data_IF_000759644043
#
_entry.id   IF_000759644043
#
_cell.length_a   1.000
_cell.length_b   1.000
_cell.length_c   1.000
_cell.angle_alpha   90.00
_cell.angle_beta   90.00
_cell.angle_gamma   90.00
#
_symmetry.space_group_name_H-M   'P 1'
#
loop_
_entity.id
_entity.type
_entity.pdbx_description
1 polymer ?
#
# COMPACT_ATOMS: atom_id res chain seq x y z
N UNK A 1 -1.90 -6.24 30.30
CA UNK A 1 -2.80 -5.82 29.14
C UNK A 1 -2.58 -5.04 28.14
N UNK A 2 -2.65 -3.90 28.61
CA UNK A 2 -2.35 -2.95 27.61
C UNK A 2 -1.24 -2.60 26.88
N UNK A 3 -0.33 -2.80 27.85
CA UNK A 3 1.03 -2.45 27.48
C UNK A 3 1.18 -3.42 26.19
N UNK A 4 0.70 -5.04 25.57
CA UNK A 4 1.10 -5.98 24.73
C UNK A 4 -0.11 -4.83 23.29
N UNK A 5 -1.10 -4.19 23.67
CA UNK A 5 -1.43 -3.41 22.70
C UNK A 5 -1.07 -2.47 22.31
N UNK A 6 -0.34 -1.74 23.33
CA UNK A 6 0.85 -0.43 22.75
C UNK A 6 1.97 -0.89 21.78
N UNK A 7 2.48 -2.33 22.02
CA UNK A 7 3.54 -3.13 21.52
C UNK A 7 3.36 -3.29 19.79
N UNK A 8 1.97 -3.90 20.07
CA UNK A 8 1.91 -4.49 18.41
C UNK A 8 0.94 -3.55 18.11
N UNK A 9 0.51 -2.27 18.15
CA UNK A 9 -0.98 -1.91 17.80
C UNK A 9 -0.51 -1.37 16.73
N UNK A 10 0.73 -1.07 15.42
CA UNK A 10 1.16 -1.08 15.02
C UNK A 10 1.33 -2.24 13.13
N UNK A 11 1.49 -3.19 13.98
CA UNK A 11 1.29 -4.19 13.30
C UNK A 11 -0.07 -4.94 13.00
N UNK A 12 -1.04 -4.75 14.34
CA UNK A 12 -2.76 -5.18 13.95
C UNK A 12 -2.60 -4.20 12.96
N UNK A 13 -2.75 -2.82 13.18
CA UNK A 13 -3.54 -1.44 12.28
C UNK A 13 -3.16 -2.24 10.41
N UNK A 14 -1.15 -2.70 10.48
CA UNK A 14 -1.25 -3.35 8.78
C UNK A 14 -1.97 -3.80 8.71
N UNK A 15 -1.89 -5.43 9.62
CA UNK A 15 -3.24 -6.50 9.19
C UNK A 15 -4.22 -6.33 8.87
N UNK A 16 -5.25 -4.95 9.45
CA UNK A 16 -6.39 -4.46 9.60
C UNK A 16 -6.44 -3.98 7.97
N UNK A 17 -5.22 -2.95 7.41
CA UNK A 17 -5.56 -2.38 6.61
C UNK A 17 -5.25 -3.66 5.39
N UNK A 18 -4.51 -4.37 5.33
CA UNK A 18 -4.01 -5.41 4.16
C UNK A 18 -5.45 -6.42 4.14
N UNK A 19 -6.21 -6.77 5.18
CA UNK A 19 -7.60 -7.43 4.68
C UNK A 19 -8.75 -6.49 4.51
N UNK A 20 -8.51 -5.07 4.68
CA UNK A 20 -9.75 -4.65 4.53
C UNK A 20 -9.11 -4.12 2.54
N UNK A 21 -8.34 -3.67 2.19
CA UNK A 21 -7.75 -3.46 1.10
C UNK A 21 -7.64 -5.13 0.03
N UNK A 22 -7.73 -6.13 0.46
CA UNK A 22 -7.89 -7.35 0.28
C UNK A 22 -9.42 -8.12 0.07
N UNK A 23 -10.57 -7.02 1.21
CA UNK A 23 -11.49 -7.32 1.15
C UNK A 23 -11.88 -6.70 -0.13
N UNK A 24 -11.77 -5.59 -0.56
CA UNK A 24 -12.00 -4.55 -0.91
C UNK A 24 -12.07 -4.83 -2.81
N UNK A 25 -10.83 -5.55 -2.95
CA UNK A 25 -10.39 -5.90 -4.35
C UNK A 25 -11.52 -7.20 -4.54
N UNK A 26 -11.65 -7.72 -3.97
CA UNK A 26 -12.33 -8.92 -3.88
C UNK A 26 -13.59 -8.89 -4.24
N UNK A 27 -14.48 -8.52 -3.45
CA UNK A 27 -15.87 -8.44 -2.63
C UNK A 27 -16.67 -7.00 -3.42
N UNK A 28 -15.98 -6.17 -3.77
CA UNK A 28 -16.36 -4.73 -4.58
C UNK A 28 -16.86 -5.61 -5.62
N UNK A 29 -18.26 -4.97 -5.82
CA UNK A 29 -18.73 -5.76 -7.95
C UNK A 29 -17.85 -4.02 -8.78
N UNK A 30 -18.45 -3.17 -7.86
CA UNK A 30 -17.93 -1.79 -9.05
C UNK A 30 -16.33 -1.68 -8.58
N UNK A 31 -16.35 -1.56 -10.28
CA UNK A 31 -14.69 -1.74 -10.75
C UNK A 31 -13.74 -0.09 -10.08
N UNK A 32 -14.30 1.23 -9.71
CA UNK A 32 -13.91 1.86 -8.81
C UNK A 32 -13.40 1.68 -7.82
N UNK A 33 -14.17 1.14 -6.54
CA UNK A 33 -14.04 0.66 -5.62
C UNK A 33 -13.06 -0.65 -5.30
N UNK A 34 -12.96 -1.40 -6.41
CA UNK A 34 -11.86 -2.34 -6.44
C UNK A 34 -10.36 -2.04 -6.55
N UNK A 35 -10.42 -0.56 -7.17
CA UNK A 35 -9.27 0.24 -7.59
C UNK A 35 -8.57 1.11 -5.96
N UNK A 36 -9.88 1.53 -5.66
CA UNK A 36 -9.71 1.91 -4.18
C UNK A 36 -9.29 0.87 -3.27
N UNK A 37 -9.29 -0.31 -3.19
CA UNK A 37 -8.72 -1.52 -2.59
C UNK A 37 -7.79 -1.73 -2.54
N UNK A 38 -7.78 -1.92 -3.89
CA UNK A 38 -5.85 -2.11 -4.44
C UNK A 38 -5.00 -1.07 -3.74
N UNK A 39 -5.60 0.16 -3.97
CA UNK A 39 -4.40 1.18 -3.43
C UNK A 39 -4.21 1.29 -1.79
N UNK A 40 -4.90 0.77 -0.85
CA UNK A 40 -5.40 0.44 0.53
C UNK A 40 -4.61 -0.65 0.45
N UNK A 41 -4.44 -1.79 0.20
CA UNK A 41 -3.61 -2.70 -0.15
C UNK A 41 -2.22 -2.44 -0.52
N UNK A 42 -1.76 -1.33 -0.77
CA UNK A 42 -0.79 -1.42 -1.38
C UNK A 42 0.39 -0.59 -0.65
N UNK A 43 -0.75 0.17 0.06
CA UNK A 43 -0.36 1.30 1.16
C UNK A 43 -0.21 0.17 2.04
N UNK A 44 -0.90 -0.64 2.82
CA UNK A 44 -0.94 -1.60 3.60
C UNK A 44 0.98 -2.22 3.69
N UNK A 45 1.10 -2.90 2.33
CA UNK A 45 2.31 -3.51 2.51
C UNK A 45 3.67 -2.39 2.37
N UNK A 46 3.24 -1.38 2.17
CA UNK A 46 4.31 -0.27 2.37
C UNK A 46 4.78 0.20 4.08
N UNK A 47 3.55 0.29 4.84
CA UNK A 47 3.65 0.36 6.14
C UNK A 47 3.78 -0.86 6.70
N UNK A 48 3.74 -2.20 6.51
CA UNK A 48 4.28 -2.95 6.86
C UNK A 48 6.14 -3.30 6.70
N UNK A 49 6.58 -2.79 5.79
CA UNK A 49 7.72 -2.98 5.74
C UNK A 49 8.38 -2.20 6.42
N UNK A 50 8.00 -0.68 6.33
CA UNK A 50 8.40 0.21 6.90
C UNK A 50 8.36 0.13 8.42
N UNK A 51 7.48 -0.88 9.08
CA UNK A 51 7.48 -0.97 10.54
C UNK A 51 8.62 -2.21 10.65
N UNK A 52 9.04 -3.32 9.75
CA UNK A 52 10.19 -4.01 9.83
C UNK A 52 11.41 -3.30 9.81
N UNK A 53 11.67 -2.24 9.02
CA UNK A 53 12.77 -1.68 8.88
C UNK A 53 13.13 -0.76 10.33
N UNK A 54 12.16 -0.52 11.18
CA UNK A 54 11.96 -0.05 12.39
C UNK A 54 12.92 -0.42 13.30
N UNK A 55 13.79 0.17 14.04
CA UNK A 55 15.00 0.05 15.03
C UNK A 55 14.96 0.97 15.96
N UNK A 56 14.84 0.90 17.31
CA UNK A 56 14.34 0.94 18.53
C UNK A 56 16.17 1.82 18.76
N UNK A 57 16.03 3.34 19.07
CA UNK A 57 17.65 4.25 19.20
C UNK A 57 18.12 3.67 17.76
N UNK A 58 17.49 3.72 16.55
CA UNK A 58 18.23 4.32 15.31
C UNK A 58 17.82 5.27 14.35
N UNK A 59 18.52 6.09 14.05
CA UNK A 59 18.55 7.34 13.73
C UNK A 59 18.14 7.38 11.97
N UNK A 60 17.74 8.67 11.49
CA UNK A 60 17.62 8.47 10.53
C UNK A 60 18.78 7.80 9.26
N UNK A 61 19.04 7.55 7.75
CA UNK A 61 19.83 6.90 7.24
C UNK A 61 19.85 8.07 6.24
N UNK A 62 20.79 9.03 7.14
CA UNK A 62 20.80 10.34 6.19
C UNK A 62 22.35 10.65 7.36
N UNK A 63 23.56 10.49 6.55
CA UNK A 63 25.03 10.59 7.04
C UNK A 63 24.88 11.77 7.74
N UNK A 64 24.99 12.20 9.38
CA UNK A 64 25.39 13.26 10.23
C UNK A 64 26.46 13.39 10.30
N UNK A 65 26.95 14.80 9.83
CA UNK A 65 28.37 15.02 10.84
C UNK A 65 28.51 14.32 12.19
N UNK A 66 27.97 14.48 12.90
CA UNK A 66 27.90 14.99 13.86
C UNK A 66 28.26 13.31 14.71
N UNK A 67 28.22 11.97 13.70
CA UNK A 67 28.22 10.59 13.89
C UNK A 67 29.39 10.56 13.34
N UNK A 68 30.40 9.41 14.65
CA UNK A 68 31.46 8.58 13.76
C UNK A 68 31.18 7.48 12.95
N UNK A 69 31.57 7.66 11.66
CA UNK A 69 31.39 6.31 10.31
C UNK A 69 31.23 4.88 11.12
N UNK A 70 31.89 4.89 12.39
CA UNK A 70 32.00 3.77 12.50
C UNK A 70 31.01 2.67 13.23
N UNK A 71 29.99 3.44 13.88
CA UNK A 71 28.87 3.38 14.37
C UNK A 71 27.62 3.45 13.37
N UNK A 72 27.94 2.67 12.35
CA UNK A 72 26.93 2.03 11.66
C UNK A 72 25.20 1.47 12.12
N UNK A 73 25.63 0.39 13.66
CA UNK A 73 24.49 0.39 13.94
C UNK A 73 23.47 1.18 14.73
N UNK A 74 24.09 2.78 14.77
CA UNK A 74 23.48 3.78 15.32
C UNK A 74 21.79 3.97 13.54
N UNK A 75 22.30 3.63 12.30
CA UNK A 75 20.87 3.99 11.75
C UNK A 75 19.76 3.02 11.69
N UNK A 76 19.03 3.19 11.26
CA UNK A 76 17.81 2.40 10.64
C UNK A 76 18.34 1.60 9.28
N UNK A 77 17.80 0.28 9.11
CA UNK A 77 18.29 -0.27 7.70
C UNK A 77 17.43 0.59 6.47
N UNK A 78 18.67 1.25 5.97
CA UNK A 78 18.01 1.90 4.48
C UNK A 78 17.48 1.31 3.53
N UNK A 79 17.46 0.13 3.17
CA UNK A 79 17.14 -1.46 2.13
C UNK A 79 15.53 -1.43 1.89
N UNK A 80 14.73 -1.24 2.96
CA UNK A 80 12.96 -0.99 2.95
C UNK A 80 12.78 0.20 2.68
N UNK A 81 13.33 1.39 3.35
CA UNK A 81 13.22 2.64 2.50
C UNK A 81 13.17 3.09 1.00
N UNK A 82 13.90 2.64 0.57
CA UNK A 82 14.53 2.77 -0.89
C UNK A 82 13.57 2.10 -1.64
N UNK A 83 13.18 0.96 -1.12
CA UNK A 83 12.29 -0.44 -1.93
C UNK A 83 11.03 0.46 -1.41
N UNK A 84 10.56 0.90 -0.71
CA UNK A 84 8.64 1.19 -0.63
C UNK A 84 8.82 2.74 -1.20
N UNK A 85 9.90 3.43 -1.46
CA UNK A 85 9.48 4.72 -2.36
C UNK A 85 9.55 4.44 -3.60
N UNK A 86 10.20 3.24 -4.19
CA UNK A 86 9.81 2.68 -5.56
C UNK A 86 8.79 2.25 -5.94
N UNK A 87 8.39 1.54 -4.80
CA UNK A 87 6.76 0.61 -4.67
C UNK A 87 5.83 1.78 -4.74
N UNK A 88 5.88 2.80 -3.94
CA UNK A 88 4.88 4.13 -3.83
C UNK A 88 4.69 4.78 -5.45
N UNK A 89 6.02 4.71 -5.74
CA UNK A 89 5.95 5.40 -7.54
C UNK A 89 5.24 4.41 -8.78
N UNK A 90 5.87 2.98 -8.52
CA UNK A 90 4.83 2.01 -9.43
C UNK A 90 3.25 2.17 -9.13
N UNK A 91 2.65 2.29 -7.43
CA UNK A 91 1.81 2.20 -7.10
C UNK A 91 0.50 3.39 -8.13
N UNK A 92 1.09 4.55 -8.22
CA UNK A 92 0.50 6.06 -8.44
C UNK A 92 0.25 5.55 -9.77
N UNK A 93 1.23 4.91 -10.33
CA UNK A 93 1.17 4.68 -11.92
C UNK A 93 0.22 3.72 -12.54
N UNK A 94 0.50 2.59 -11.65
CA UNK A 94 -0.99 1.63 -11.98
C UNK A 94 -2.48 2.27 -11.89
N UNK A 95 -2.18 2.86 -10.16
CA UNK A 95 -3.73 3.54 -10.13
C UNK A 95 -4.08 4.48 -11.56
N UNK A 96 -2.72 5.66 -11.85
CA UNK A 96 -3.28 6.52 -13.29
C UNK A 96 -3.83 5.22 -14.29
N UNK A 97 -3.23 4.13 -14.96
CA UNK A 97 -3.17 3.67 -15.66
C UNK A 97 -4.86 2.38 -15.63
N UNK A 98 -5.16 2.17 -14.37
CA UNK A 98 -6.31 1.49 -14.05
C UNK A 98 -7.43 2.49 -14.39
N UNK A 99 -7.17 4.07 -13.99
CA UNK A 99 -8.42 5.13 -13.95
C UNK A 99 -8.61 5.49 -15.42
N UNK A 100 -7.11 5.39 -16.15
CA UNK A 100 -7.64 5.40 -17.58
C UNK A 100 -8.54 4.08 -18.38
N UNK A 101 -8.18 2.99 -18.22
CA UNK A 101 -8.71 1.80 -18.55
C UNK A 101 -10.33 2.06 -17.84
N UNK A 102 -10.99 2.54 -16.75
CA UNK A 102 -12.16 2.98 -15.91
C UNK A 102 -13.05 3.92 -17.03
N UNK A 103 -12.01 5.12 -17.71
CA UNK A 103 -12.99 6.09 -18.18
C UNK A 103 -13.26 5.49 -19.72
N UNK A 104 -12.31 4.73 -20.06
CA UNK A 104 -12.67 3.92 -21.36
C UNK A 104 -13.57 2.55 -21.26
N UNK A 105 -13.82 1.78 -20.62
CA UNK A 105 -14.93 0.92 -19.98
C UNK A 105 -16.04 1.69 -20.02
N UNK A 106 -16.21 2.80 -19.13
CA UNK A 106 -17.20 3.61 -18.50
C UNK A 106 -18.20 4.28 -20.19
N UNK A 107 -16.96 4.64 -21.36
CA UNK A 107 -17.31 5.30 -22.68
C UNK A 107 -17.84 4.09 -23.30
N UNK A 108 -17.54 2.66 -22.86
CA UNK A 108 -18.19 1.65 -23.90
C UNK A 108 -18.99 1.18 -23.45
N UNK A 109 -19.72 0.90 -22.08
CA UNK A 109 -20.44 -0.21 -21.36
C UNK A 109 -21.85 0.84 -20.66
N UNK A 110 -21.83 2.27 -20.58
CA UNK A 110 -21.95 3.06 -19.94
C UNK A 110 -21.62 2.56 -18.15
N UNK A 111 -21.67 1.42 -18.00
CA UNK A 111 -21.73 1.38 -16.11
C UNK A 111 -19.99 0.98 -16.15
N UNK A 112 -19.44 0.78 -14.91
CA UNK A 112 -18.63 0.07 -13.58
C UNK A 112 -18.63 -0.62 -12.82
N UNK A 113 -20.58 -0.87 -12.96
CA UNK A 113 -20.60 -2.82 -12.48
C UNK A 113 -20.43 -3.89 -13.14
N UNK A 114 -19.75 -4.89 -12.63
CA UNK A 114 -19.02 -6.15 -13.33
C UNK A 114 -20.13 -6.97 -13.96
N UNK A 115 -21.33 -7.00 -13.35
CA UNK A 115 -22.56 -7.44 -13.17
C UNK A 115 -22.81 -7.22 -14.74
N UNK A 116 -23.04 -5.36 -14.96
CA UNK A 116 -23.95 -4.66 -16.20
C UNK A 116 -22.55 -4.86 -17.21
N UNK A 117 -21.34 -4.78 -16.96
CA UNK A 117 -20.26 -5.20 -18.15
C UNK A 117 -20.47 -6.71 -18.58
N UNK A 118 -20.67 -7.51 -17.85
CA UNK A 118 -20.71 -8.91 -18.55
C UNK A 118 -21.85 -9.27 -19.18
N UNK A 119 -22.87 -8.49 -18.57
CA UNK A 119 -24.28 -8.70 -19.52
C UNK A 119 -24.26 -8.37 -20.99
N UNK A 120 -23.43 -6.98 -21.06
CA UNK A 120 -23.61 -6.33 -22.33
C UNK A 120 -22.44 -7.14 -23.33
N UNK A 121 -21.68 -7.69 -22.62
CA UNK A 121 -20.45 -7.96 -23.67
C UNK A 121 -20.73 -9.88 -23.83
N UNK A 122 -21.68 -10.06 -23.27
CA UNK A 122 -22.47 -11.35 -23.75
C UNK A 122 -23.67 -11.34 -24.73
N UNK A 123 -24.01 -10.12 -25.07
CA UNK A 123 -24.76 -9.82 -26.33
C UNK A 123 -24.17 -9.95 -27.52
#
# INVERSE_FOLDING_TARGET
MSDFFSNYSAYILCFLLLTVGLYGMLLKRNYVKKVIGMTIFQAAIILFFIQTAYKTGGTVPVKDEALPLDQADAYINPLPHALMLTAIVVGVATVGVALSLLIRVYGAYGSLDEDDIRREASK
#
